data_IF_696867912802
#
_entry.id   IF_696867912802
#
_cell.length_a   1.000
_cell.length_b   1.000
_cell.length_c   1.000
_cell.angle_alpha   90.00
_cell.angle_beta   90.00
_cell.angle_gamma   90.00
#
_symmetry.space_group_name_H-M   'P 1'
#
loop_
_entity.id
_entity.type
_entity.pdbx_description
1 polymer ?
#
# COMPACT_ATOMS: atom_id res chain seq x y z
N UNK A 1 2.87 6.64 31.22
CA UNK A 1 3.99 5.73 30.78
C UNK A 1 3.38 5.41 29.01
N UNK A 2 4.60 5.68 28.40
CA UNK A 2 4.51 5.47 26.78
C UNK A 2 4.19 3.79 26.93
N UNK A 3 3.31 4.10 26.03
CA UNK A 3 2.64 2.69 25.46
C UNK A 3 2.74 2.46 24.07
N UNK A 4 3.43 1.12 23.93
CA UNK A 4 3.25 0.98 22.12
C UNK A 4 2.66 -0.35 22.18
N UNK A 5 2.19 -0.77 21.17
CA UNK A 5 1.05 -1.66 20.85
C UNK A 5 2.02 -2.88 19.79
N UNK A 6 2.14 -4.00 20.19
CA UNK A 6 2.69 -4.86 19.33
C UNK A 6 2.16 -5.83 19.21
N UNK A 7 1.60 -6.57 17.96
CA UNK A 7 0.51 -7.64 17.98
C UNK A 7 -0.67 -7.58 18.31
N UNK A 8 -1.49 -6.50 18.67
CA UNK A 8 -2.48 -6.15 19.12
C UNK A 8 -2.71 -5.96 20.65
N UNK A 9 -0.99 -6.19 21.02
CA UNK A 9 -1.59 -5.84 22.61
C UNK A 9 -1.14 -4.97 23.50
N UNK A 10 -1.10 -4.41 24.29
CA UNK A 10 -0.25 -3.29 24.87
C UNK A 10 0.45 -3.47 25.77
N UNK A 11 1.55 -2.41 25.54
CA UNK A 11 2.81 -2.67 26.62
C UNK A 11 3.20 -1.45 26.93
N UNK A 12 3.30 -1.68 28.78
CA UNK A 12 4.03 -0.35 28.95
C UNK A 12 5.82 -0.54 28.55
N UNK A 13 6.14 0.75 27.94
CA UNK A 13 7.83 1.19 27.45
C UNK A 13 8.62 0.35 28.50
N UNK A 14 8.03 1.22 29.91
CA UNK A 14 8.94 1.25 30.99
C UNK A 14 9.17 -0.25 31.85
N UNK A 15 8.37 -0.87 31.69
CA UNK A 15 8.33 -2.27 31.72
C UNK A 15 8.99 -3.45 30.86
N UNK A 16 9.41 -2.67 29.92
CA UNK A 16 10.17 -3.75 28.58
C UNK A 16 11.59 -3.69 29.18
N UNK A 17 12.30 -5.19 29.06
CA UNK A 17 13.47 -5.22 28.67
C UNK A 17 14.64 -4.22 27.68
N UNK A 18 15.69 -4.00 27.94
CA UNK A 18 16.60 -3.56 27.32
C UNK A 18 16.59 -3.64 25.87
N UNK A 19 16.67 -5.38 25.50
CA UNK A 19 16.78 -5.62 24.76
C UNK A 19 15.60 -6.34 24.14
N UNK A 20 14.22 -6.01 24.37
CA UNK A 20 12.87 -6.15 23.67
C UNK A 20 12.70 -4.68 23.15
N UNK A 21 13.37 -3.36 23.90
CA UNK A 21 13.04 -2.08 23.59
C UNK A 21 14.20 -1.93 22.16
N UNK A 22 14.90 -2.66 21.97
CA UNK A 22 16.19 -2.89 21.01
C UNK A 22 15.44 -3.66 19.88
N UNK A 23 14.70 -4.50 19.90
CA UNK A 23 13.81 -5.42 19.11
C UNK A 23 12.80 -4.61 18.48
N UNK A 24 11.87 -3.80 19.18
CA UNK A 24 11.13 -2.99 18.81
C UNK A 24 11.38 -1.71 18.23
N UNK A 25 12.54 -1.27 18.22
CA UNK A 25 13.05 0.00 17.36
C UNK A 25 13.86 -0.86 16.13
N UNK A 26 13.93 -1.73 15.99
CA UNK A 26 14.30 -2.68 14.67
C UNK A 26 13.06 -2.90 13.90
N UNK A 27 11.79 -3.49 14.69
CA UNK A 27 11.02 -3.47 13.74
C UNK A 27 10.17 -2.24 13.37
N UNK A 28 10.53 -1.17 13.87
CA UNK A 28 9.88 -0.20 13.38
C UNK A 28 10.46 0.68 12.25
N UNK A 29 12.12 0.35 12.27
CA UNK A 29 12.58 0.87 10.88
C UNK A 29 12.16 -0.02 10.11
N UNK A 30 12.31 -1.55 9.77
CA UNK A 30 11.88 -2.17 8.90
C UNK A 30 10.10 -2.30 7.98
N UNK A 31 9.39 -1.65 9.12
CA UNK A 31 8.20 -1.25 8.73
C UNK A 31 8.19 0.04 8.34
N UNK A 32 9.19 1.08 8.23
CA UNK A 32 9.46 2.30 8.28
C UNK A 32 9.83 2.05 5.98
N UNK A 33 10.85 1.24 6.12
CA UNK A 33 11.25 0.51 4.87
C UNK A 33 10.17 -0.04 3.76
N UNK A 34 9.41 -1.15 4.60
CA UNK A 34 8.33 -1.65 3.92
C UNK A 34 7.42 -0.20 3.24
N UNK A 35 6.93 0.29 3.92
CA UNK A 35 6.07 1.49 3.59
C UNK A 35 6.68 2.30 2.73
N UNK A 36 7.96 2.57 2.41
CA UNK A 36 8.57 3.38 1.51
C UNK A 36 8.36 2.22 0.48
N UNK A 37 8.76 0.92 0.22
CA UNK A 37 8.71 0.04 -0.80
C UNK A 37 7.71 0.07 -1.45
N UNK A 38 6.44 -0.02 -0.78
CA UNK A 38 5.07 0.10 -0.92
C UNK A 38 4.48 1.26 -1.68
N UNK A 39 5.27 2.22 -1.13
CA UNK A 39 4.91 3.41 -1.95
C UNK A 39 5.40 3.93 -3.12
N UNK A 40 6.53 3.10 -3.60
CA UNK A 40 7.75 2.82 -4.45
C UNK A 40 6.70 1.54 -5.88
N UNK A 41 5.88 1.08 -4.99
CA UNK A 41 5.84 -0.20 -5.94
C UNK A 41 4.33 0.70 -6.68
N UNK A 42 3.49 1.40 -5.93
CA UNK A 42 2.24 1.91 -6.29
C UNK A 42 2.20 2.83 -7.39
N UNK A 43 3.63 3.75 -7.18
CA UNK A 43 4.02 4.58 -7.87
C UNK A 43 4.30 4.01 -9.55
N UNK A 44 4.89 2.64 -9.55
CA UNK A 44 5.44 2.04 -10.45
C UNK A 44 4.09 1.23 -11.33
N UNK A 45 3.48 0.80 -10.57
CA UNK A 45 1.90 0.14 -11.00
C UNK A 45 1.44 1.02 -11.63
N UNK A 46 1.31 2.39 -10.92
CA UNK A 46 0.53 3.65 -12.02
C UNK A 46 1.24 3.51 -13.31
N UNK A 47 2.62 3.96 -13.61
CA UNK A 47 3.10 3.96 -14.42
C UNK A 47 3.03 3.29 -15.50
N UNK A 48 2.93 1.86 -15.05
CA UNK A 48 2.92 0.26 -15.59
C UNK A 48 1.11 0.20 -16.49
N UNK A 49 0.19 0.73 -15.61
CA UNK A 49 -0.89 0.73 -16.18
C UNK A 49 -1.23 2.39 -17.15
N UNK A 50 -0.27 3.27 -17.31
CA UNK A 50 -0.71 4.11 -17.91
C UNK A 50 -0.09 4.09 -19.18
N UNK A 51 1.32 3.51 -19.60
CA UNK A 51 2.26 2.73 -20.56
C UNK A 51 1.00 1.73 -20.86
N UNK A 52 0.64 0.47 -20.59
CA UNK A 52 -0.19 -0.21 -21.07
C UNK A 52 -1.48 0.35 -21.91
N UNK A 53 -2.33 1.61 -21.32
CA UNK A 53 -3.03 1.79 -21.91
C UNK A 53 -2.65 3.01 -23.24
N UNK A 54 -1.50 3.82 -23.25
CA UNK A 54 -1.21 4.43 -23.96
C UNK A 54 -0.49 3.57 -25.11
N UNK A 55 0.37 1.93 -24.93
CA UNK A 55 -0.13 1.22 -26.28
C UNK A 55 -1.18 0.31 -26.71
N UNK A 56 -2.17 0.29 -25.99
CA UNK A 56 -3.48 0.08 -26.33
C UNK A 56 -4.02 0.63 -27.62
N UNK A 57 -3.86 2.42 -27.25
CA UNK A 57 -4.21 3.42 -28.03
C UNK A 57 -3.81 3.30 -29.34
N UNK A 58 -2.28 3.11 -29.57
CA UNK A 58 -1.32 2.30 -30.64
C UNK A 58 -1.13 1.28 -31.32
N UNK A 59 -1.91 0.31 -30.54
CA UNK A 59 -2.31 -0.84 -31.62
C UNK A 59 -3.72 -0.73 -31.84
N UNK A 60 -4.23 0.66 -31.94
CA UNK A 60 -6.41 0.17 -32.43
C UNK A 60 -6.65 -0.28 -31.54
N UNK A 61 -6.57 -1.52 -30.33
CA UNK A 61 -7.51 -1.84 -29.28
C UNK A 61 -8.33 -1.20 -28.76
N UNK A 62 -9.49 -0.88 -29.54
CA UNK A 62 -10.33 -0.25 -28.81
C UNK A 62 -10.98 -0.84 -27.73
N UNK A 63 -11.10 -0.61 -26.32
CA UNK A 63 -11.64 -0.74 -25.49
C UNK A 63 -12.61 -0.23 -25.64
N UNK A 64 -13.68 -0.74 -26.40
CA UNK A 64 -15.57 -0.61 -26.24
C UNK A 64 -15.80 -1.49 -24.95
N UNK A 65 -15.59 -0.59 -23.59
CA UNK A 65 -16.20 -1.12 -22.77
C UNK A 65 -17.48 -0.33 -22.89
N UNK A 66 -18.25 -1.18 -23.01
CA UNK A 66 -20.06 -1.02 -23.52
C UNK A 66 -20.52 -0.77 -22.44
N UNK A 67 -20.40 0.84 -22.35
CA UNK A 67 -21.24 1.36 -21.45
C UNK A 67 -22.25 1.36 -21.49
N UNK A 68 -23.20 -0.51 -21.08
CA UNK A 68 -24.27 -0.18 -20.63
C UNK A 68 -25.59 0.75 -20.18
N UNK A 69 -25.14 2.10 -20.84
CA UNK A 69 -26.30 2.76 -20.38
C UNK A 69 -28.10 2.02 -20.09
N UNK A 70 -27.54 1.63 -18.95
CA UNK A 70 -29.21 1.56 -18.61
C UNK A 70 -30.17 2.27 -19.01
N UNK A 71 -30.75 2.16 -19.72
CA UNK A 71 -32.02 2.72 -20.34
C UNK A 71 -33.19 2.44 -19.16
N UNK A 72 -32.73 3.43 -18.16
CA UNK A 72 -34.18 3.76 -16.92
C UNK A 72 -35.15 4.59 -18.44
N UNK A 73 -35.80 4.12 -19.20
CA UNK A 73 -37.13 4.32 -19.70
C UNK A 73 -37.96 3.56 -19.80
N UNK A 74 -38.46 3.12 -18.28
CA UNK A 74 -40.22 3.39 -18.72
C UNK A 74 -40.63 3.22 -17.09
#
# INVERSE_FOLDING_TARGET
MPNIQIDGKDYDVDELSDEAKAQVASINFVDQELARLNARSAALQTARNTYGRALNEILGVDTEAEVVTGDDED
#
